data_IF_011836336594
#
_entry.id   IF_011836336594
#
_cell.length_a   1.000
_cell.length_b   1.000
_cell.length_c   1.000
_cell.angle_alpha   90.00
_cell.angle_beta   90.00
_cell.angle_gamma   90.00
#
_symmetry.space_group_name_H-M   'P 1'
#
loop_
_entity.id
_entity.type
_entity.pdbx_description
1 polymer ?
#
# COMPACT_ATOMS: atom_id res chain seq x y z
N UNK A 1 -8.23 -13.42 9.94
CA UNK A 1 -8.52 -11.86 9.96
C UNK A 1 -7.02 -10.91 9.36
N UNK A 2 -7.25 -10.19 7.71
CA UNK A 2 -6.32 -9.49 7.28
C UNK A 2 -5.97 -8.28 7.93
N UNK A 3 -4.76 -8.20 7.99
CA UNK A 3 -3.98 -6.70 7.98
C UNK A 3 -3.93 -5.58 7.32
N UNK A 4 -4.11 -4.51 6.87
CA UNK A 4 -3.59 -3.59 5.65
C UNK A 4 -2.65 -2.86 6.22
N UNK A 5 -1.24 -3.00 5.44
CA UNK A 5 -0.25 -2.56 5.69
C UNK A 5 -0.03 -1.06 5.24
N UNK A 6 -0.06 -0.03 6.21
CA UNK A 6 0.15 1.18 5.68
C UNK A 6 1.38 2.11 5.84
N UNK A 7 2.11 1.87 4.45
CA UNK A 7 3.15 3.19 4.79
C UNK A 7 2.88 4.09 3.80
N UNK A 8 2.06 5.05 5.35
CA UNK A 8 1.98 6.81 4.67
C UNK A 8 2.44 7.29 5.60
N UNK A 9 3.17 8.60 5.55
CA UNK A 9 3.99 9.62 6.71
C UNK A 9 2.60 10.52 6.86
N UNK A 10 2.08 11.12 6.02
CA UNK A 10 0.99 12.05 5.34
C UNK A 10 -0.10 11.51 6.57
N UNK A 11 -0.37 12.28 7.70
CA UNK A 11 -1.21 12.18 8.78
C UNK A 11 -2.66 12.43 8.03
N UNK A 12 -2.90 13.04 7.06
CA UNK A 12 -4.13 13.03 6.72
C UNK A 12 -4.24 12.16 5.66
N UNK A 13 -3.74 11.79 4.49
CA UNK A 13 -4.07 10.85 4.01
C UNK A 13 -3.70 9.26 4.52
N UNK A 14 -3.16 9.17 5.62
CA UNK A 14 -2.90 7.41 6.37
C UNK A 14 -4.56 7.67 6.84
N UNK A 15 -5.02 9.09 7.75
CA UNK A 15 -6.52 8.75 8.53
C UNK A 15 -7.29 8.48 7.49
N UNK A 16 -7.47 9.20 6.21
CA UNK A 16 -8.24 8.82 5.30
C UNK A 16 -8.71 8.00 4.84
N UNK A 17 -7.50 6.91 4.53
CA UNK A 17 -7.02 5.27 4.10
C UNK A 17 -7.47 3.93 5.11
N UNK A 18 -7.15 5.19 6.47
CA UNK A 18 -6.57 4.20 7.94
C UNK A 18 -8.66 4.18 7.77
N UNK A 19 -8.78 5.09 7.60
CA UNK A 19 -10.78 5.09 8.32
C UNK A 19 -11.38 4.29 7.12
N UNK A 20 -11.40 4.63 5.40
CA UNK A 20 -12.08 3.47 4.75
C UNK A 20 -11.73 2.04 4.95
N UNK A 21 -10.04 1.36 5.47
CA UNK A 21 -10.22 0.44 5.59
C UNK A 21 -11.04 -0.34 6.96
N UNK A 22 -10.89 0.35 7.65
CA UNK A 22 -11.65 0.59 9.22
C UNK A 22 -13.25 0.21 8.84
N UNK A 23 -13.84 0.94 8.19
CA UNK A 23 -15.30 0.99 7.58
C UNK A 23 -15.56 -0.06 6.62
N UNK A 24 -14.48 -1.16 6.45
CA UNK A 24 -14.69 -2.38 5.99
C UNK A 24 -13.70 -3.80 6.14
N UNK A 25 -14.66 -3.64 7.81
CA UNK A 25 -13.82 -3.75 9.09
C UNK A 25 -12.67 -4.83 8.83
N UNK A 26 -11.80 -3.78 8.25
CA UNK A 26 -10.42 -4.65 8.38
C UNK A 26 -9.49 -3.49 9.32
N UNK A 27 -8.47 -4.70 9.74
CA UNK A 27 -7.07 -4.01 10.73
C UNK A 27 -5.96 -3.53 9.82
N UNK A 28 -6.02 -1.94 10.31
CA UNK A 28 -4.76 -1.24 10.05
C UNK A 28 -3.52 -1.56 10.82
N UNK A 29 -2.13 -1.44 9.83
CA UNK A 29 -0.85 -1.42 10.93
C UNK A 29 -0.12 -0.48 9.92
N UNK A 30 -0.20 0.81 10.74
CA UNK A 30 0.89 1.53 10.60
C UNK A 30 2.53 1.36 10.28
N UNK A 31 3.50 1.59 9.05
CA UNK A 31 4.40 0.65 8.97
C UNK A 31 5.30 1.99 8.54
N UNK A 32 6.38 2.28 9.04
CA UNK A 32 8.02 2.93 8.92
C UNK A 32 8.65 2.73 7.80
N UNK A 33 10.21 3.52 8.07
CA UNK A 33 11.13 2.76 7.19
C UNK A 33 11.81 1.98 8.11
N UNK A 34 11.37 1.54 9.44
CA UNK A 34 12.19 0.76 10.33
C UNK A 34 11.48 -0.35 10.81
N UNK A 35 10.14 -0.57 10.17
CA UNK A 35 9.56 -1.82 9.87
C UNK A 35 10.05 -2.77 8.90
N UNK A 36 9.69 -3.85 9.88
CA UNK A 36 10.55 -5.24 9.28
C UNK A 36 9.09 -6.00 8.98
N UNK A 37 9.23 -6.00 7.29
CA UNK A 37 8.07 -6.93 6.30
C UNK A 37 7.78 -8.40 7.07
N UNK A 38 8.89 -8.88 7.56
CA UNK A 38 9.04 -10.35 8.32
C UNK A 38 7.88 -10.96 9.59
N UNK A 39 7.62 -9.22 10.40
CA UNK A 39 6.80 -9.41 11.81
C UNK A 39 5.22 -9.06 11.20
N UNK A 40 4.89 -9.20 9.94
CA UNK A 40 3.54 -8.98 9.53
C UNK A 40 3.03 -10.20 8.53
N UNK A 41 4.02 -10.60 8.03
CA UNK A 41 3.61 -11.17 6.87
C UNK A 41 2.76 -12.77 6.86
N UNK A 42 2.16 -12.88 7.81
CA UNK A 42 1.16 -13.79 8.51
C UNK A 42 -0.08 -13.24 8.66
N UNK A 43 -0.12 -12.15 8.71
CA UNK A 43 -1.41 -11.86 9.13
C UNK A 43 -2.16 -10.39 8.17
N UNK A 44 -1.03 -9.70 7.04
CA UNK A 44 -1.11 -9.07 6.19
C UNK A 44 -1.71 -9.56 4.60
N UNK A 45 -2.75 -8.96 4.58
CA UNK A 45 -3.55 -9.19 2.72
C UNK A 45 -2.80 -8.75 1.71
N UNK A 46 -2.56 -6.65 2.37
CA UNK A 46 -2.37 -5.45 1.13
C UNK A 46 -1.84 -4.45 1.66
N UNK A 47 -0.52 -4.17 0.94
CA UNK A 47 0.52 -2.91 1.66
C UNK A 47 -0.09 -1.68 0.73
N UNK A 48 -0.19 -0.61 1.62
CA UNK A 48 -0.44 0.66 0.95
C UNK A 48 0.43 0.96 0.61
N UNK A 49 1.35 1.55 0.01
CA UNK A 49 2.77 2.51 -0.20
C UNK A 49 1.98 4.13 -0.67
N UNK A 50 3.09 5.17 -0.18
CA UNK A 50 3.19 6.29 -0.35
C UNK A 50 4.43 6.53 -1.20
N UNK A 51 3.91 5.98 -2.37
CA UNK A 51 5.86 6.45 -3.19
C UNK A 51 5.99 7.93 -3.61
N UNK A 52 5.01 9.15 -3.26
CA UNK A 52 5.84 10.42 -2.71
C UNK A 52 6.95 10.46 -1.69
N UNK A 53 6.68 9.20 -1.18
CA UNK A 53 7.68 9.68 0.36
C UNK A 53 8.52 8.88 -0.12
N UNK A 54 9.91 9.25 -0.20
CA UNK A 54 11.78 9.61 -0.65
C UNK A 54 11.51 7.58 0.15
N UNK A 55 11.55 7.55 1.58
CA UNK A 55 11.47 6.55 2.72
C UNK A 55 11.16 5.21 1.69
N UNK A 56 9.74 5.47 1.33
CA UNK A 56 9.11 4.39 0.54
C UNK A 56 9.18 4.08 -1.03
N UNK A 57 9.94 5.12 -1.55
CA UNK A 57 10.10 4.87 -3.14
C UNK A 57 11.02 3.99 -3.12
N UNK A 58 10.96 2.66 -3.10
CA UNK A 58 12.02 1.63 -2.79
C UNK A 58 11.17 0.23 -4.13
N UNK A 59 11.80 0.14 -5.20
CA UNK A 59 11.64 -1.47 -5.75
C UNK A 59 12.54 -2.51 -4.38
N UNK A 60 13.38 -2.11 -4.17
CA UNK A 60 13.23 -3.00 -2.76
C UNK A 60 12.18 -3.53 -2.14
N UNK A 61 12.17 -2.24 -1.03
CA UNK A 61 10.49 -2.64 -0.44
C UNK A 61 9.43 -3.46 -1.30
N UNK A 62 8.60 -2.89 -2.24
CA UNK A 62 8.14 -3.65 -3.32
C UNK A 62 8.61 -5.07 -3.31
N UNK A 63 9.39 -5.54 -3.74
CA UNK A 63 10.07 -7.02 -4.11
C UNK A 63 9.77 -7.86 -2.72
N UNK A 64 10.53 -7.14 -1.85
CA UNK A 64 9.89 -7.70 -0.27
C UNK A 64 8.72 -8.12 -0.14
N UNK A 65 7.89 -7.22 -0.33
CA UNK A 65 6.66 -7.42 0.48
C UNK A 65 5.76 -8.16 -0.81
N UNK A 66 6.30 -8.68 -1.82
CA UNK A 66 5.90 -9.71 -2.79
C UNK A 66 6.31 -10.63 -2.44
N UNK A 67 7.58 -10.80 -2.10
CA UNK A 67 7.83 -12.09 -2.11
C UNK A 67 7.13 -13.03 -0.95
N UNK A 68 6.86 -11.96 0.01
CA UNK A 68 5.86 -12.33 1.13
C UNK A 68 3.88 -13.04 0.86
N UNK A 69 3.95 -12.25 -0.92
CA UNK A 69 2.48 -13.00 -1.08
C UNK A 69 1.35 -11.55 -1.12
N UNK A 70 2.12 -10.76 -0.30
CA UNK A 70 1.36 -9.48 -0.15
C UNK A 70 0.66 -8.58 -1.11
N UNK A 71 0.04 -8.41 -1.65
CA UNK A 71 -0.56 -7.62 -2.60
C UNK A 71 -0.43 -6.14 -2.42
N UNK A 72 -0.25 -4.93 -3.30
CA UNK A 72 0.43 -3.87 -3.41
C UNK A 72 -0.23 -3.02 -4.31
N UNK A 73 -0.49 -1.95 -3.13
CA UNK A 73 -1.32 -0.86 -4.25
C UNK A 73 -0.07 0.35 -3.44
N UNK A 74 -0.34 1.48 -5.07
CA UNK A 74 1.25 1.95 -4.46
C UNK A 74 0.31 3.04 -5.03
N UNK A 75 0.36 4.63 -4.36
CA UNK A 75 0.04 6.03 -4.49
C UNK A 75 1.01 6.85 -4.97
N UNK A 76 0.77 7.79 -5.75
CA UNK A 76 1.82 9.13 -5.77
C UNK A 76 0.45 10.22 -6.17
N UNK A 77 0.96 11.10 -6.22
CA UNK A 77 0.31 12.33 -6.54
C UNK A 77 0.79 12.71 -8.45
N UNK A 78 1.58 12.47 -8.97
CA UNK A 78 1.56 12.23 -10.30
C UNK A 78 2.07 10.98 -10.64
N UNK A 79 1.62 9.98 -11.20
CA UNK A 79 2.22 8.75 -11.77
C UNK A 79 2.83 9.03 -13.29
N UNK A 80 4.15 8.60 -13.13
CA UNK A 80 5.34 8.39 -13.89
C UNK A 80 5.33 7.38 -14.66
N UNK A 81 5.04 7.25 -16.24
CA UNK A 81 5.20 5.80 -16.79
C UNK A 81 6.62 5.45 -16.77
N UNK A 82 7.64 6.21 -16.93
CA UNK A 82 8.71 5.34 -16.64
C UNK A 82 9.06 4.56 -14.95
N UNK A 83 8.70 5.18 -13.63
CA UNK A 83 8.82 4.85 -12.52
C UNK A 83 7.63 3.92 -12.65
N UNK A 84 6.20 3.64 -12.94
CA UNK A 84 5.58 2.66 -12.92
C UNK A 84 5.92 1.82 -13.41
N UNK A 85 6.47 1.68 -14.78
CA UNK A 85 7.52 0.44 -15.16
C UNK A 85 7.85 -0.43 -14.58
N UNK A 86 8.81 0.37 -13.56
CA UNK A 86 9.89 -0.43 -12.31
C UNK A 86 9.19 -0.98 -11.38
N UNK A 87 8.03 -0.55 -10.83
CA UNK A 87 7.14 -0.60 -9.65
C UNK A 87 6.59 -1.85 -10.22
N UNK A 88 5.86 -2.05 -11.30
CA UNK A 88 5.38 -2.76 -11.90
C UNK A 88 5.73 -4.05 -12.17
N UNK A 89 7.35 -4.11 -12.37
CA UNK A 89 8.04 -5.02 -12.31
C UNK A 89 8.55 -5.85 -11.14
N UNK A 90 8.65 -4.87 -10.24
CA UNK A 90 8.78 -5.09 -9.50
C UNK A 90 7.77 -6.40 -8.11
N UNK A 91 6.52 -5.86 -8.35
CA UNK A 91 5.39 -6.52 -8.08
C UNK A 91 4.07 -5.41 -7.22
N UNK A 92 4.33 -4.28 -7.60
CA UNK A 92 3.35 -3.42 -7.54
C UNK A 92 1.95 -4.03 -7.99
N UNK A 93 0.91 -4.20 -8.13
CA UNK A 93 -0.42 -4.70 -8.51
C UNK A 93 -1.11 -3.70 -8.98
N UNK A 94 -1.37 -2.45 -8.60
CA UNK A 94 -2.05 -1.14 -8.74
C UNK A 94 -1.45 0.09 -8.02
N UNK A 95 -1.29 0.87 -8.84
CA UNK A 95 -0.72 2.07 -8.72
C UNK A 95 -1.85 3.30 -9.43
N UNK A 96 -2.13 3.73 -8.04
CA UNK A 96 -2.74 5.24 -8.15
C UNK A 96 -3.11 6.31 -7.85
N UNK A 97 -3.33 7.90 -8.78
CA UNK A 97 -2.78 8.80 -7.67
C UNK A 97 -3.43 9.17 -6.76
N UNK A 98 -3.09 9.80 -5.63
CA UNK A 98 -3.61 9.90 -4.66
C UNK A 98 -4.94 10.37 -4.67
N UNK A 99 -5.58 11.49 -5.80
CA UNK A 99 -6.52 11.85 -5.37
C UNK A 99 -7.91 10.93 -5.81
N UNK A 100 -7.28 9.75 -6.35
CA UNK A 100 -8.45 8.86 -6.68
C UNK A 100 -8.62 7.83 -5.49
N UNK A 101 -7.04 8.06 -4.47
CA UNK A 101 -7.05 6.50 -3.57
C UNK A 101 -8.39 6.41 -2.89
N UNK A 102 -8.58 7.25 -1.64
CA UNK A 102 -9.38 6.94 -0.50
C UNK A 102 -10.75 6.50 -1.41
N UNK A 103 -11.53 7.11 -2.42
CA UNK A 103 -12.65 7.15 -2.87
C UNK A 103 -12.99 5.37 -3.37
N UNK A 104 -11.15 5.32 -3.58
CA UNK A 104 -11.26 4.04 -4.51
C UNK A 104 -11.10 2.89 -3.78
N UNK A 105 -10.64 2.84 -2.13
CA UNK A 105 -10.69 1.90 -1.42
C UNK A 105 -11.71 0.62 -1.22
N UNK A 106 -12.63 0.87 -0.90
CA UNK A 106 -13.99 -0.03 -0.89
C UNK A 106 -13.96 -0.84 -2.35
N UNK A 107 -13.93 -0.27 -3.48
CA UNK A 107 -13.33 -1.37 -4.38
C UNK A 107 -12.23 -2.04 -4.63
N UNK A 108 -10.80 -1.52 -4.13
CA UNK A 108 -9.34 -2.73 -3.89
C UNK A 108 -9.45 -3.40 -3.24
N UNK A 109 -10.47 -3.17 -2.57
CA UNK A 109 -10.04 -4.10 -1.10
C UNK A 109 -11.28 -5.39 -1.82
N UNK A 110 -12.32 -4.99 -2.30
CA UNK A 110 -13.06 -5.91 -2.71
C UNK A 110 -12.49 -6.98 -3.79
N UNK A 111 -11.81 -6.60 -4.72
CA UNK A 111 -11.01 -6.64 -5.70
C UNK A 111 -9.58 -7.22 -5.41
N UNK A 112 -8.83 -6.68 -5.07
CA UNK A 112 -7.12 -7.41 -3.91
C UNK A 112 -7.48 -8.72 -2.70
N UNK A 113 -8.31 -8.54 -2.02
CA UNK A 113 -8.38 -9.01 -0.93
C UNK A 113 -9.70 -9.84 -0.51
N UNK A 114 -10.92 -9.93 -1.37
CA UNK A 114 -12.29 -10.33 -1.19
C UNK A 114 -12.25 -11.60 -0.73
#
# INVERSE_FOLDING_TARGET
>A
MGNILLFIKDFELGSKVSGACVDHEKNVEFCDENSNPDDFVEKSLLAVIDLDEAVFFSVGLVSELKRHGIKILGTMEKVKAKELKKLRAAGCDIILPKSSLVKNIPKLLSELIS
#
